data_IF_842456143423
#
_entry.id   IF_842456143423
#
_cell.length_a   1.000
_cell.length_b   1.000
_cell.length_c   1.000
_cell.angle_alpha   90.00
_cell.angle_beta   90.00
_cell.angle_gamma   90.00
#
_symmetry.space_group_name_H-M   'P 1'
#
loop_
_entity.id
_entity.type
_entity.pdbx_description
1 polymer ?
#
# COMPACT_ATOMS: atom_id res chain seq x y z
N UNK A 1 -10.73 -5.97 -41.28
CA UNK A 1 -11.19 -7.38 -41.05
C UNK A 1 -11.60 -7.43 -39.78
N UNK A 2 -13.15 -8.23 -39.76
CA UNK A 2 -13.93 -8.87 -38.37
C UNK A 2 -13.46 -9.77 -38.25
N UNK A 3 -13.02 -9.95 -36.98
CA UNK A 3 -12.78 -10.76 -35.87
C UNK A 3 -13.77 -11.69 -35.67
N UNK A 4 -13.77 -13.00 -36.17
CA UNK A 4 -15.14 -14.09 -35.34
C UNK A 4 -15.14 -13.79 -34.16
N UNK A 5 -16.13 -13.81 -33.46
CA UNK A 5 -16.61 -13.92 -31.51
C UNK A 5 -15.75 -14.79 -31.28
N UNK A 6 -15.53 -15.81 -31.33
CA UNK A 6 -15.03 -16.89 -31.15
C UNK A 6 -13.53 -16.80 -30.82
N UNK A 7 -12.57 -16.08 -31.88
CA UNK A 7 -11.26 -15.87 -32.08
C UNK A 7 -10.85 -14.45 -30.54
N UNK A 8 -12.59 -13.46 -30.36
CA UNK A 8 -12.01 -12.57 -29.66
C UNK A 8 -12.23 -13.09 -28.24
N UNK A 9 -13.12 -14.63 -28.14
CA UNK A 9 -13.13 -14.97 -26.78
C UNK A 9 -11.69 -16.09 -26.16
N UNK A 10 -11.39 -16.39 -27.72
CA UNK A 10 -9.88 -16.87 -27.34
C UNK A 10 -9.15 -16.26 -26.85
N UNK A 11 -8.38 -15.04 -27.52
CA UNK A 11 -7.80 -13.70 -26.88
C UNK A 11 -8.01 -13.39 -25.52
N UNK A 12 -9.58 -13.24 -25.33
CA UNK A 12 -9.46 -13.07 -23.79
C UNK A 12 -9.22 -14.15 -22.71
N UNK A 13 -9.28 -15.59 -23.38
CA UNK A 13 -9.09 -16.72 -22.73
C UNK A 13 -7.52 -17.35 -22.12
N UNK A 14 -6.68 -16.59 -23.56
CA UNK A 14 -5.63 -17.05 -23.81
C UNK A 14 -4.50 -16.56 -22.16
N UNK A 15 -4.86 -15.58 -21.68
CA UNK A 15 -4.17 -15.01 -20.47
C UNK A 15 -4.60 -15.68 -19.55
N UNK A 16 -5.32 -16.87 -19.28
CA UNK A 16 -5.16 -17.44 -18.48
C UNK A 16 -6.31 -17.16 -17.21
N UNK A 17 -6.77 -15.25 -17.40
CA UNK A 17 -7.70 -15.05 -16.38
C UNK A 17 -9.22 -15.18 -16.42
N UNK A 18 -9.75 -15.96 -17.70
CA UNK A 18 -11.09 -16.10 -17.85
C UNK A 18 -11.62 -17.49 -18.58
N UNK A 19 -12.75 -17.60 -18.13
CA UNK A 19 -13.03 -18.89 -18.66
C UNK A 19 -14.57 -19.01 -18.74
N UNK A 20 -15.20 -19.85 -19.66
CA UNK A 20 -16.61 -19.93 -19.50
C UNK A 20 -17.09 -21.41 -19.50
N UNK A 21 -18.20 -21.53 -19.19
CA UNK A 21 -18.73 -22.79 -18.94
C UNK A 21 -20.25 -23.03 -19.60
N UNK A 22 -21.04 -24.59 -19.77
CA UNK A 22 -22.60 -24.38 -20.31
C UNK A 22 -22.78 -25.53 -19.66
N UNK A 23 -23.58 -25.88 -19.72
CA UNK A 23 -24.76 -26.99 -19.10
C UNK A 23 -25.97 -27.16 -19.91
N UNK A 24 -26.59 -28.36 -20.75
CA UNK A 24 -27.37 -28.60 -21.19
C UNK A 24 -28.38 -29.81 -20.22
N UNK A 25 -29.74 -29.16 -19.65
CA UNK A 25 -29.93 -29.77 -18.85
C UNK A 25 -31.01 -31.32 -19.25
N UNK A 26 -31.36 -31.30 -20.31
CA UNK A 26 -32.39 -32.16 -21.26
C UNK A 26 -30.94 -33.41 -21.38
N UNK A 27 -29.67 -32.66 -22.07
CA UNK A 27 -29.01 -34.19 -22.49
C UNK A 27 -28.03 -34.38 -20.82
N UNK A 28 -27.78 -33.81 -20.07
CA UNK A 28 -26.77 -33.44 -19.16
C UNK A 28 -25.40 -33.24 -19.37
N UNK A 29 -25.32 -32.68 -20.66
CA UNK A 29 -24.22 -32.08 -21.21
C UNK A 29 -23.51 -30.75 -20.50
N UNK A 30 -22.01 -31.35 -19.98
CA UNK A 30 -21.17 -29.74 -19.89
C UNK A 30 -20.00 -29.73 -20.40
N UNK A 31 -19.95 -28.41 -20.64
CA UNK A 31 -18.43 -28.25 -21.16
C UNK A 31 -18.03 -26.93 -20.79
N UNK A 32 -16.89 -26.94 -20.51
CA UNK A 32 -15.39 -25.92 -20.56
C UNK A 32 -15.22 -25.52 -21.41
N UNK A 33 -14.13 -23.96 -21.67
CA UNK A 33 -13.73 -23.72 -22.29
C UNK A 33 -12.30 -24.04 -21.99
N UNK A 34 -11.19 -23.83 -23.12
CA UNK A 34 -9.92 -23.80 -23.01
C UNK A 34 -9.49 -23.22 -21.62
N UNK A 35 -10.05 -21.84 -21.73
CA UNK A 35 -9.73 -21.28 -20.27
C UNK A 35 -9.88 -21.18 -18.97
N UNK A 36 -11.35 -22.28 -19.05
CA UNK A 36 -11.48 -22.67 -17.58
C UNK A 36 -10.52 -23.87 -17.33
N UNK A 37 -10.66 -24.50 -17.86
CA UNK A 37 -9.20 -25.92 -17.70
C UNK A 37 -8.08 -25.15 -17.29
N UNK A 38 -7.58 -24.01 -17.76
CA UNK A 38 -6.34 -23.49 -17.41
C UNK A 38 -6.56 -22.75 -16.20
N UNK A 39 -7.50 -22.03 -15.70
CA UNK A 39 -7.73 -21.24 -14.80
C UNK A 39 -7.76 -22.11 -13.26
N UNK A 40 -8.71 -23.24 -13.80
CA UNK A 40 -9.12 -24.17 -12.51
C UNK A 40 -7.13 -24.89 -12.41
N UNK A 41 -6.45 -25.24 -12.98
CA UNK A 41 -5.20 -26.09 -13.13
C UNK A 41 -5.39 -27.48 -13.89
N UNK A 42 -6.26 -27.77 -14.44
CA UNK A 42 -6.82 -28.97 -14.92
C UNK A 42 -6.39 -29.42 -16.36
N UNK A 43 -5.97 -30.46 -16.73
CA UNK A 43 -5.73 -30.89 -17.69
C UNK A 43 -7.30 -31.23 -18.47
N UNK A 44 -7.46 -30.76 -20.15
CA UNK A 44 -8.55 -30.59 -21.16
C UNK A 44 -8.64 -32.31 -21.24
N UNK A 45 -7.44 -33.31 -21.23
CA UNK A 45 -7.50 -34.29 -22.09
C UNK A 45 -7.84 -35.19 -21.66
N UNK A 46 -7.18 -35.27 -19.90
CA UNK A 46 -8.04 -36.28 -18.80
C UNK A 46 -9.15 -35.66 -17.82
N UNK A 47 -9.60 -34.83 -17.95
CA UNK A 47 -10.22 -34.22 -17.48
C UNK A 47 -11.82 -34.11 -17.93
N UNK A 48 -13.01 -34.73 -17.11
CA UNK A 48 -14.27 -34.26 -18.24
C UNK A 48 -15.16 -32.89 -17.48
N UNK A 49 -15.56 -31.54 -17.78
CA UNK A 49 -15.91 -30.86 -17.52
C UNK A 49 -17.47 -31.29 -16.37
N UNK A 50 -17.56 -30.93 -15.31
CA UNK A 50 -18.67 -31.23 -14.68
C UNK A 50 -19.39 -30.21 -13.12
N UNK A 51 -20.18 -29.88 -13.29
CA UNK A 51 -20.34 -29.13 -11.89
C UNK A 51 -19.89 -29.74 -10.63
N UNK A 52 -20.12 -31.07 -10.61
CA UNK A 52 -19.56 -31.74 -9.36
C UNK A 52 -18.27 -31.32 -9.15
N UNK A 53 -17.50 -31.35 -9.90
CA UNK A 53 -15.66 -31.26 -10.27
C UNK A 53 -15.53 -29.57 -9.71
N UNK A 54 -16.31 -28.52 -10.45
CA UNK A 54 -15.90 -27.50 -9.81
C UNK A 54 -16.65 -26.94 -8.48
N UNK A 55 -17.69 -27.99 -7.56
CA UNK A 55 -17.50 -27.32 -6.40
C UNK A 55 -16.65 -27.84 -5.89
N UNK A 56 -16.44 -29.30 -6.26
CA UNK A 56 -14.81 -30.38 -5.20
C UNK A 56 -14.02 -29.43 -5.33
N UNK A 57 -13.86 -28.53 -6.37
CA UNK A 57 -12.42 -27.31 -6.31
C UNK A 57 -12.54 -26.42 -5.47
N UNK A 58 -13.81 -25.99 -4.98
CA UNK A 58 -14.26 -25.54 -4.04
C UNK A 58 -14.01 -25.20 -2.81
N UNK A 59 -13.37 -24.45 -1.69
CA UNK A 59 -12.44 -24.19 -0.80
C UNK A 59 -13.85 -24.65 0.21
N UNK A 60 -14.20 -25.59 1.16
CA UNK A 60 -14.95 -25.70 2.10
C UNK A 60 -15.73 -24.69 2.15
N UNK A 61 -15.10 -23.97 3.04
CA UNK A 61 -16.06 -22.68 3.70
C UNK A 61 -16.66 -21.73 2.93
N UNK A 62 -16.59 -21.88 1.32
CA UNK A 62 -17.36 -21.44 0.23
C UNK A 62 -18.12 -21.78 -0.33
N UNK A 63 -17.88 -23.17 -0.32
CA UNK A 63 -19.03 -24.29 -1.16
C UNK A 63 -20.97 -23.56 -0.95
N UNK A 64 -21.04 -22.81 0.58
CA UNK A 64 -22.43 -22.70 0.42
C UNK A 64 -22.63 -21.16 -0.71
N UNK A 65 -22.09 -21.11 -0.86
CA UNK A 65 -22.33 -19.83 -2.01
C UNK A 65 -22.70 -20.22 -3.93
N UNK A 66 -21.91 -21.56 -3.55
CA UNK A 66 -22.65 -21.91 -5.11
C UNK A 66 -24.13 -22.45 -5.08
N UNK A 67 -24.82 -22.44 -5.97
CA UNK A 67 -25.97 -22.90 -6.04
C UNK A 67 -26.02 -24.36 -6.33
N UNK A 68 -26.83 -25.24 -5.74
CA UNK A 68 -26.53 -26.47 -5.80
C UNK A 68 -27.05 -26.79 -7.35
N UNK A 69 -27.01 -28.37 -7.43
CA UNK A 69 -27.70 -28.55 -9.09
C UNK A 69 -28.98 -28.68 -8.66
N UNK A 70 -29.85 -28.95 -7.90
CA UNK A 70 -31.06 -29.19 -7.57
C UNK A 70 -31.70 -27.26 -7.91
N UNK A 71 -31.16 -26.75 -7.16
CA UNK A 71 -31.20 -24.98 -7.14
C UNK A 71 -30.77 -24.38 -8.51
N UNK A 72 -30.15 -25.10 -9.26
CA UNK A 72 -30.09 -24.44 -11.22
C UNK A 72 -30.95 -25.22 -11.94
N UNK A 73 -31.69 -26.19 -11.42
CA UNK A 73 -32.51 -27.20 -11.98
C UNK A 73 -33.78 -26.60 -12.38
N UNK A 74 -34.12 -26.08 -10.30
CA UNK A 74 -35.05 -25.23 -10.45
C UNK A 74 -35.57 -23.84 -10.94
N UNK A 75 -34.18 -23.21 -11.64
CA UNK A 75 -34.32 -21.64 -11.89
C UNK A 75 -33.99 -20.93 -10.74
N UNK A 76 -33.09 -21.71 -10.04
CA UNK A 76 -32.49 -20.22 -9.02
C UNK A 76 -31.15 -20.37 -9.38
N UNK A 77 -30.36 -19.09 -9.55
CA UNK A 77 -28.98 -18.14 -9.75
C UNK A 77 -28.78 -17.56 -8.35
N UNK A 78 -27.65 -17.78 -7.62
CA UNK A 78 -27.19 -17.16 -6.59
C UNK A 78 -26.13 -15.88 -7.10
N UNK A 79 -26.46 -14.54 -6.35
CA UNK A 79 -26.00 -13.43 -6.86
C UNK A 79 -24.32 -13.78 -7.01
N UNK A 80 -23.63 -12.76 -7.82
CA UNK A 80 -22.02 -12.99 -8.31
C UNK A 80 -21.10 -13.06 -6.60
N UNK A 81 -20.53 -14.09 -6.66
CA UNK A 81 -19.55 -13.89 -5.19
C UNK A 81 -18.58 -13.99 -5.69
N UNK A 82 -17.33 -13.57 -4.86
CA UNK A 82 -15.97 -14.58 -4.82
C UNK A 82 -15.89 -15.77 -4.02
N UNK A 83 -15.62 -16.53 -4.96
CA UNK A 83 -15.11 -18.02 -4.12
C UNK A 83 -13.71 -18.49 -4.21
N UNK A 84 -13.06 -19.08 -3.07
CA UNK A 84 -11.79 -19.86 -3.56
C UNK A 84 -11.89 -21.44 -4.14
N UNK A 85 -10.96 -21.09 -5.18
CA UNK A 85 -11.02 -22.49 -5.88
C UNK A 85 -9.38 -23.55 -5.20
N UNK A 86 -9.51 -24.24 -4.63
CA UNK A 86 -8.06 -25.05 -4.31
C UNK A 86 -7.27 -26.13 -5.61
N UNK A 87 -6.84 -25.44 -6.40
CA UNK A 87 -6.16 -26.24 -7.42
C UNK A 87 -5.52 -27.13 -7.64
N UNK A 88 -5.43 -29.02 -7.97
CA UNK A 88 -4.46 -29.46 -8.20
C UNK A 88 -3.24 -29.71 -7.56
N UNK A 89 -2.79 -28.74 -8.12
CA UNK A 89 -0.80 -28.08 -7.89
C UNK A 89 -1.25 -27.55 -6.53
N UNK A 90 -2.08 -27.46 -5.33
CA UNK A 90 -2.04 -26.94 -3.72
C UNK A 90 -2.58 -25.58 -4.13
N UNK A 91 -2.25 -24.50 -5.24
CA UNK A 91 -2.57 -23.46 -5.29
C UNK A 91 -3.91 -22.65 -4.81
N UNK A 92 -4.16 -21.40 -4.14
CA UNK A 92 -5.61 -20.90 -4.04
C UNK A 92 -5.73 -19.86 -4.73
N UNK A 93 -6.97 -19.72 -5.85
CA UNK A 93 -7.30 -18.61 -6.74
C UNK A 93 -8.53 -18.51 -6.44
N UNK A 94 -8.76 -16.96 -5.94
CA UNK A 94 -9.95 -16.51 -5.93
C UNK A 94 -11.10 -15.96 -7.28
N UNK A 95 -11.94 -16.43 -7.65
CA UNK A 95 -12.67 -16.41 -8.82
C UNK A 95 -13.95 -15.73 -8.60
N UNK A 96 -14.76 -15.16 -9.69
CA UNK A 96 -16.17 -14.93 -9.45
C UNK A 96 -16.48 -15.28 -10.83
N UNK A 97 -17.75 -15.54 -10.38
CA UNK A 97 -18.93 -16.47 -11.23
C UNK A 97 -19.68 -15.64 -11.48
N UNK A 98 -20.25 -15.40 -13.00
CA UNK A 98 -21.20 -14.81 -13.37
C UNK A 98 -22.36 -15.86 -14.47
N UNK A 99 -23.53 -16.41 -13.88
CA UNK A 99 -24.10 -17.79 -14.63
C UNK A 99 -25.60 -16.70 -15.22
N UNK A 100 -25.73 -17.50 -16.19
CA UNK A 100 -27.19 -16.91 -16.57
C UNK A 100 -27.58 -17.91 -16.74
N UNK A 101 -29.27 -18.18 -17.05
CA UNK A 101 -30.48 -19.69 -17.06
C UNK A 101 -30.68 -19.32 -18.24
N UNK A 102 -31.01 -20.32 -19.09
CA UNK A 102 -31.96 -19.65 -20.37
C UNK A 102 -32.74 -20.94 -20.43
N UNK A 103 -34.37 -20.00 -20.36
CA UNK A 103 -35.33 -21.01 -19.95
C UNK A 103 -35.98 -21.20 -21.21
N UNK A 104 -37.05 -22.38 -21.31
CA UNK A 104 -37.89 -22.56 -22.56
C UNK A 104 -38.89 -21.51 -22.63
N UNK A 105 -39.30 -21.62 -23.60
CA UNK A 105 -40.73 -20.87 -23.94
C UNK A 105 -41.75 -20.59 -22.34
N UNK A 106 -42.07 -21.68 -22.26
CA UNK A 106 -43.19 -22.15 -20.91
C UNK A 106 -42.31 -21.79 -19.83
N UNK A 107 -41.11 -21.18 -19.41
CA UNK A 107 -40.49 -20.65 -18.21
C UNK A 107 -39.49 -21.52 -17.44
N UNK A 108 -39.85 -22.67 -18.08
CA UNK A 108 -38.78 -24.04 -17.45
C UNK A 108 -36.91 -23.83 -17.61
N UNK A 109 -36.06 -24.02 -16.85
CA UNK A 109 -34.65 -24.47 -17.13
C UNK A 109 -33.96 -25.30 -18.03
N UNK A 110 -33.80 -24.61 -19.08
CA UNK A 110 -33.34 -25.76 -20.41
C UNK A 110 -31.49 -26.08 -20.71
N UNK A 111 -31.04 -25.18 -19.94
CA UNK A 111 -29.41 -24.51 -19.86
C UNK A 111 -29.18 -24.20 -18.89
N UNK A 112 -27.99 -23.88 -18.62
CA UNK A 112 -27.26 -22.84 -17.42
C UNK A 112 -25.77 -22.60 -18.35
N UNK A 113 -25.51 -21.32 -18.76
CA UNK A 113 -24.21 -20.78 -19.37
C UNK A 113 -23.77 -19.92 -18.24
N UNK A 114 -22.20 -19.63 -17.73
CA UNK A 114 -21.72 -18.97 -17.32
C UNK A 114 -20.20 -18.18 -17.55
N UNK A 115 -19.63 -17.40 -17.02
CA UNK A 115 -18.05 -16.91 -17.38
C UNK A 115 -17.58 -17.26 -15.78
N UNK A 116 -16.41 -17.31 -15.76
CA UNK A 116 -15.74 -17.67 -14.41
C UNK A 116 -14.27 -16.27 -14.63
N UNK A 117 -13.81 -15.37 -13.92
CA UNK A 117 -12.69 -14.93 -13.58
C UNK A 117 -12.07 -15.12 -12.50
N UNK A 118 -10.81 -14.88 -12.61
CA UNK A 118 -9.80 -14.93 -11.94
C UNK A 118 -9.78 -13.50 -10.98
N UNK A 119 -10.04 -13.57 -10.05
CA UNK A 119 -9.39 -11.85 -9.25
C UNK A 119 -8.57 -12.01 -8.39
N UNK A 120 -7.66 -13.45 -8.19
CA UNK A 120 -7.11 -13.20 -7.20
C UNK A 120 -5.76 -12.03 -7.09
N UNK A 121 -5.15 -11.35 -8.12
CA UNK A 121 -5.00 -10.22 -7.66
C UNK A 121 -5.37 -9.12 -6.98
N UNK A 122 -6.80 -8.93 -8.01
CA UNK A 122 -7.62 -7.90 -7.16
C UNK A 122 -8.03 -8.23 -5.93
N UNK A 123 -8.25 -9.40 -5.40
CA UNK A 123 -8.87 -9.31 -4.36
C UNK A 123 -7.63 -9.72 -3.21
N UNK A 124 -6.67 -10.02 -3.66
CA UNK A 124 -5.43 -9.77 -2.87
C UNK A 124 -5.09 -8.47 -2.24
N UNK A 125 -5.01 -7.38 -3.20
CA UNK A 125 -4.31 -6.11 -3.26
C UNK A 125 -5.84 -5.28 -2.60
N UNK A 126 -7.13 -5.73 -2.43
CA UNK A 126 -7.87 -5.17 -1.93
C UNK A 126 -7.83 -5.64 -0.30
N UNK A 127 -7.75 -7.22 0.18
CA UNK A 127 -7.03 -7.20 1.22
C UNK A 127 -6.35 -6.63 2.20
N UNK A 128 -5.32 -6.23 1.28
CA UNK A 128 -4.05 -5.69 1.59
C UNK A 128 -4.72 -4.24 2.00
N UNK A 129 -5.60 -3.39 1.33
CA UNK A 129 -5.88 -2.37 1.37
C UNK A 129 -6.78 -1.75 2.34
N UNK A 130 -7.50 -3.40 3.01
CA UNK A 130 -8.17 -3.44 4.07
C UNK A 130 -7.27 -3.42 5.59
N UNK A 131 -6.58 -3.88 5.27
CA UNK A 131 -5.58 -4.54 6.51
C UNK A 131 -4.93 -3.24 6.91
N UNK A 132 -4.38 -2.35 5.89
CA UNK A 132 -4.03 -1.49 5.97
C UNK A 132 -4.22 0.20 6.64
N UNK A 133 -5.81 -0.10 5.83
CA UNK A 133 -6.81 1.01 6.68
C UNK A 133 -7.17 0.67 8.42
N UNK A 134 -7.28 -0.22 8.44
CA UNK A 134 -7.58 -1.03 9.54
C UNK A 134 -6.49 -0.50 10.72
N UNK A 135 -5.27 -0.75 10.56
CA UNK A 135 -4.00 -0.74 10.87
C UNK A 135 -3.78 0.87 11.25
N UNK A 136 -4.21 1.56 10.59
CA UNK A 136 -4.00 3.60 10.50
C UNK A 136 -5.26 3.58 11.30
N UNK A 137 -6.66 3.06 11.03
CA UNK A 137 -7.70 3.58 12.00
C UNK A 137 -7.66 2.92 13.42
N UNK A 138 -7.00 1.95 13.38
CA UNK A 138 -6.29 1.01 14.88
C UNK A 138 -5.19 2.52 15.60
N UNK A 139 -4.18 2.68 14.80
CA UNK A 139 -3.39 3.63 15.33
C UNK A 139 -3.90 5.34 15.40
N UNK A 140 -4.83 6.07 14.87
CA UNK A 140 -5.29 6.74 15.13
C UNK A 140 -6.61 6.64 16.47
N UNK A 141 -6.84 5.47 16.62
CA UNK A 141 -8.19 5.54 17.71
C UNK A 141 -7.22 5.23 18.79
N UNK A 142 -6.18 4.56 19.03
CA UNK A 142 -5.17 4.58 20.14
C UNK A 142 -4.27 5.83 20.73
N UNK A 143 -3.76 6.67 19.42
CA UNK A 143 -2.52 7.09 19.63
C UNK A 143 -3.16 8.67 18.80
N UNK A 144 -4.12 9.28 18.30
CA UNK A 144 -4.72 9.91 17.84
C UNK A 144 -3.35 10.94 16.26
N UNK A 145 -2.64 9.39 16.46
CA UNK A 145 -1.77 9.71 15.04
C UNK A 145 -2.42 9.52 13.71
N UNK A 146 -2.37 11.13 13.06
CA UNK A 146 -3.33 10.68 11.31
C UNK A 146 -1.62 11.02 10.40
N UNK A 147 -1.81 10.08 9.48
CA UNK A 147 -0.91 10.00 7.90
C UNK A 147 -1.30 10.99 7.02
N UNK A 148 -0.95 11.86 6.55
CA UNK A 148 -1.64 12.51 4.95
C UNK A 148 -0.51 12.39 4.29
N UNK A 149 -0.84 11.82 2.88
CA UNK A 149 0.61 12.01 1.89
C UNK A 149 0.02 12.75 1.15
N UNK A 150 1.31 13.44 0.92
CA UNK A 150 1.12 15.12 -0.05
C UNK A 150 1.99 14.31 -1.19
N UNK A 151 1.54 14.21 -2.40
CA UNK A 151 2.80 14.85 -3.56
C UNK A 151 3.38 15.94 -3.98
N UNK A 152 4.24 15.60 -4.78
CA UNK A 152 4.80 16.90 -4.92
C UNK A 152 5.01 18.32 -5.96
N UNK A 153 3.80 17.69 -6.01
CA UNK A 153 2.64 19.17 -6.45
C UNK A 153 1.74 20.01 -5.76
N UNK A 154 2.13 19.51 -3.92
CA UNK A 154 1.64 19.63 -2.86
C UNK A 154 -0.15 19.36 -3.00
N UNK A 155 -0.22 18.21 -3.61
CA UNK A 155 -1.92 17.89 -3.09
C UNK A 155 -1.79 16.69 -2.39
N UNK A 156 -2.71 16.74 -1.23
CA UNK A 156 -2.98 16.64 0.20
C UNK A 156 -3.71 15.17 -0.40
N UNK A 157 -3.40 13.84 0.10
CA UNK A 157 -4.38 12.63 -0.10
C UNK A 157 -4.90 11.97 1.30
N UNK A 158 -5.90 12.61 1.87
CA UNK A 158 -6.64 12.66 3.04
C UNK A 158 -6.78 11.05 3.13
N UNK A 159 -6.65 10.45 4.56
CA UNK A 159 -7.02 8.90 4.28
C UNK A 159 -8.77 9.22 4.96
N UNK A 160 -9.49 8.23 4.60
CA UNK A 160 -10.88 8.08 5.42
C UNK A 160 -10.99 8.52 6.86
N UNK A 161 -9.83 8.23 7.76
CA UNK A 161 -9.60 8.79 9.33
C UNK A 161 -9.70 10.22 9.67
N UNK A 162 -9.57 10.71 8.31
CA UNK A 162 -9.26 12.10 8.36
C UNK A 162 -10.71 13.12 8.86
N UNK A 163 -11.75 12.36 8.45
CA UNK A 163 -13.01 13.13 8.41
C UNK A 163 -13.61 13.04 9.95
N UNK A 164 -12.66 11.77 10.26
CA UNK A 164 -13.35 10.88 12.23
C UNK A 164 -12.17 11.81 13.16
N UNK A 165 -11.46 12.46 12.95
CA UNK A 165 -10.36 12.86 13.38
C UNK A 165 -10.25 14.79 13.48
N UNK A 166 -10.91 15.21 11.95
CA UNK A 166 -11.07 16.76 12.06
C UNK A 166 -12.72 16.70 12.52
N UNK A 167 -13.86 15.65 12.44
CA UNK A 167 -14.89 15.71 13.06
C UNK A 167 -16.04 16.51 11.98
N UNK A 168 -15.34 16.49 10.36
CA UNK A 168 -16.02 17.29 9.49
C UNK A 168 -16.03 16.66 8.73
N UNK A 169 -16.78 16.56 7.41
CA UNK A 169 -16.60 15.80 6.27
C UNK A 169 -15.98 15.80 5.27
N UNK A 170 -15.14 15.48 4.37
CA UNK A 170 -14.32 14.68 3.95
C UNK A 170 -14.22 15.98 2.50
N UNK A 171 -15.25 16.07 2.38
CA UNK A 171 -15.49 17.11 1.13
C UNK A 171 -14.75 18.31 1.41
N UNK A 172 -15.07 18.97 2.86
CA UNK A 172 -14.79 20.36 3.63
C UNK A 172 -13.02 19.89 3.53
N UNK A 173 -12.85 18.58 4.58
CA UNK A 173 -11.11 18.69 4.15
C UNK A 173 -10.60 18.96 3.33
N UNK A 174 -11.05 18.43 1.89
CA UNK A 174 -10.15 18.03 0.49
C UNK A 174 -10.45 20.06 0.46
N UNK A 175 -11.09 20.61 0.13
CA UNK A 175 -11.83 22.25 0.03
C UNK A 175 -10.49 22.78 0.53
N UNK A 176 -10.49 22.62 1.93
CA UNK A 176 -9.97 23.41 2.35
C UNK A 176 -9.00 22.57 3.75
N UNK A 177 -7.91 22.35 3.35
CA UNK A 177 -7.08 21.17 4.19
C UNK A 177 -6.25 21.89 5.25
N UNK A 178 -6.65 23.41 5.58
CA UNK A 178 -5.84 24.17 6.65
C UNK A 178 -7.03 24.82 7.47
N UNK A 179 -8.57 24.48 7.26
CA UNK A 179 -9.53 25.36 8.03
C UNK A 179 -9.44 24.64 9.64
N UNK A 180 -8.79 23.47 9.86
CA UNK A 180 -8.31 23.03 11.18
C UNK A 180 -7.38 23.66 12.01
N UNK A 181 -6.74 24.21 11.00
CA UNK A 181 -5.33 25.09 12.19
C UNK A 181 -5.81 26.20 12.60
N UNK A 182 -5.91 26.52 13.86
CA UNK A 182 -5.90 27.60 14.75
C UNK A 182 -6.03 28.80 13.51
N UNK A 183 -6.79 29.62 13.49
CA UNK A 183 -6.82 30.93 12.33
C UNK A 183 -5.89 31.96 12.99
N UNK A 184 -5.78 32.14 14.38
CA UNK A 184 -4.37 33.00 14.41
C UNK A 184 -2.55 32.28 13.66
N UNK A 185 -2.49 30.92 13.55
CA UNK A 185 -1.48 30.37 13.09
C UNK A 185 -1.63 29.90 11.90
N UNK A 186 -2.71 30.10 11.07
CA UNK A 186 -2.85 29.81 9.69
C UNK A 186 -2.01 30.06 9.21
N UNK A 187 -1.61 31.29 8.75
CA UNK A 187 -1.15 32.08 7.79
C UNK A 187 0.65 31.71 7.93
N UNK A 188 1.45 31.53 9.29
CA UNK A 188 2.28 31.33 9.44
C UNK A 188 2.61 29.78 9.23
N UNK A 189 2.02 29.16 9.52
CA UNK A 189 1.85 27.34 9.18
C UNK A 189 1.91 27.42 7.76
N UNK A 190 1.22 27.48 6.71
CA UNK A 190 1.21 27.53 5.77
C UNK A 190 2.36 27.58 5.03
N UNK A 191 3.04 29.19 5.28
CA UNK A 191 4.38 29.61 5.22
C UNK A 191 5.48 28.56 5.26
N UNK A 192 5.45 27.92 6.48
CA UNK A 192 6.16 27.36 7.04
C UNK A 192 5.88 25.85 6.26
N UNK A 193 5.08 25.28 5.82
CA UNK A 193 4.97 23.94 4.70
C UNK A 193 5.19 24.69 3.46
N UNK A 194 5.41 25.66 2.73
CA UNK A 194 5.73 26.06 1.85
C UNK A 194 7.16 25.76 1.38
N UNK A 195 7.37 26.81 2.48
CA UNK A 195 8.98 26.82 2.97
C UNK A 195 9.99 25.42 3.02
N UNK A 196 9.04 24.56 3.37
CA UNK A 196 9.23 23.62 4.15
C UNK A 196 9.99 22.50 2.89
N UNK A 197 8.76 22.40 2.31
CA UNK A 197 8.69 21.93 0.60
C UNK A 197 9.74 22.22 -0.58
N UNK A 198 10.15 23.38 -0.38
CA UNK A 198 10.93 24.03 -1.30
C UNK A 198 12.18 23.46 -0.59
N UNK A 199 12.80 23.29 0.67
CA UNK A 199 13.91 23.01 0.95
C UNK A 199 14.10 21.10 1.57
N UNK A 200 13.09 21.04 0.62
CA UNK A 200 13.05 19.29 0.86
C UNK A 200 13.55 18.62 2.75
N UNK A 201 13.04 19.45 3.54
CA UNK A 201 13.62 19.21 4.68
C UNK A 201 12.53 18.25 5.77
N UNK A 202 13.49 17.41 6.16
CA UNK A 202 12.49 17.00 7.63
C UNK A 202 12.26 17.88 8.36
N UNK A 203 10.61 18.33 8.96
CA UNK A 203 10.65 19.10 10.35
C UNK A 203 9.59 18.76 10.95
N UNK A 204 9.23 18.87 12.25
CA UNK A 204 8.35 19.05 13.23
C UNK A 204 8.00 20.60 13.35
N UNK A 205 6.32 20.88 13.29
CA UNK A 205 6.50 21.91 13.53
C UNK A 205 5.18 22.24 14.39
N UNK A 206 5.23 23.00 15.63
CA UNK A 206 3.45 22.81 16.60
C UNK A 206 2.71 23.71 15.89
N UNK A 207 1.62 23.25 16.05
CA UNK A 207 0.40 23.60 15.34
C UNK A 207 -0.75 23.29 16.63
N UNK A 208 -1.90 24.32 16.94
CA UNK A 208 -2.92 24.13 16.94
C UNK A 208 -4.16 23.52 16.37
N UNK A 209 -4.66 22.20 16.51
CA UNK A 209 -5.31 21.93 15.41
C UNK A 209 -6.79 22.10 16.26
N UNK A 210 -8.08 22.19 15.65
CA UNK A 210 -9.08 22.61 15.98
C UNK A 210 -9.94 21.35 15.79
N UNK A 211 -10.18 20.44 16.83
CA UNK A 211 -10.83 19.23 17.49
C UNK A 211 -12.34 20.18 18.02
N UNK A 212 -13.44 19.32 16.81
CA UNK A 212 -14.47 19.74 17.43
C UNK A 212 -14.62 21.67 18.03
N UNK A 213 -13.60 21.85 17.11
CA UNK A 213 -13.57 23.52 17.92
C UNK A 213 -12.98 23.85 18.77
N UNK A 214 -12.37 23.34 19.54
CA UNK A 214 -11.97 23.11 20.44
C UNK A 214 -10.10 22.96 20.29
N UNK A 215 -9.11 24.28 20.72
CA UNK A 215 -7.98 23.93 20.13
C UNK A 215 -6.87 23.26 21.01
N UNK A 216 -6.21 22.31 20.27
CA UNK A 216 -5.54 21.23 21.19
C UNK A 216 -4.17 20.93 20.61
N UNK A 217 -2.91 20.98 21.35
CA UNK A 217 -1.69 20.51 20.38
C UNK A 217 -1.32 19.74 19.69
N UNK A 218 -0.75 19.79 18.97
CA UNK A 218 -0.10 19.06 17.79
C UNK A 218 0.74 19.44 17.19
N UNK A 219 1.92 18.65 16.40
CA UNK A 219 2.64 18.27 16.00
C UNK A 219 2.67 17.58 14.55
N UNK A 220 3.07 18.57 13.54
CA UNK A 220 2.94 18.00 12.38
C UNK A 220 4.71 17.94 12.16
N UNK A 221 4.61 16.76 11.52
CA UNK A 221 6.01 15.95 11.02
C UNK A 221 5.89 15.56 9.28
N UNK A 222 6.56 16.32 8.70
CA UNK A 222 6.75 15.94 6.83
C UNK A 222 7.90 15.30 6.97
N UNK A 223 7.79 13.95 6.53
CA UNK A 223 8.87 13.10 5.91
C UNK A 223 8.58 12.99 3.98
N UNK A 224 10.13 12.83 3.66
CA UNK A 224 10.17 12.98 2.67
C UNK A 224 9.87 11.45 2.26
N UNK A 225 9.52 11.05 1.36
CA UNK A 225 9.66 9.39 0.39
C UNK A 225 10.35 9.18 -0.62
N UNK A 226 11.04 8.65 -0.64
CA UNK A 226 12.41 8.91 -1.57
C UNK A 226 12.18 7.40 -2.48
N UNK A 227 12.06 6.91 -3.58
CA UNK A 227 12.27 5.68 -4.83
C UNK A 227 13.64 5.05 -4.40
N UNK A 228 13.39 3.89 -5.21
CA UNK A 228 15.27 3.08 -4.73
C UNK A 228 16.31 3.64 -5.40
N UNK A 229 16.26 4.26 -6.45
CA UNK A 229 17.08 5.46 -6.96
C UNK A 229 17.19 6.99 -5.95
N UNK A 230 16.90 6.93 -5.23
CA UNK A 230 16.90 8.01 -4.67
C UNK A 230 15.93 9.22 -5.00
N UNK A 231 15.15 9.67 -5.72
CA UNK A 231 14.69 10.51 -6.36
C UNK A 231 12.95 10.54 -5.36
N UNK A 232 13.05 11.70 -4.86
CA UNK A 232 12.20 12.08 -3.97
C UNK A 232 10.36 12.03 -4.62
N UNK A 233 9.58 10.99 -4.36
CA UNK A 233 8.65 10.76 -5.01
C UNK A 233 7.46 11.11 -4.23
N UNK A 234 6.72 11.58 -2.98
CA UNK A 234 5.78 12.34 -2.46
C UNK A 234 6.37 12.55 -0.69
N UNK A 235 5.44 13.27 0.13
CA UNK A 235 5.90 13.71 1.50
C UNK A 235 4.87 13.01 2.17
N UNK A 236 4.89 12.34 3.40
CA UNK A 236 4.18 11.97 4.22
C UNK A 236 4.01 12.65 5.33
N UNK A 237 3.14 13.44 5.53
CA UNK A 237 2.70 13.82 6.58
C UNK A 237 2.65 13.15 7.89
N UNK A 238 2.93 13.43 8.91
CA UNK A 238 1.85 12.76 10.90
C UNK A 238 1.86 13.79 11.42
N UNK A 239 0.62 13.90 11.84
CA UNK A 239 -0.21 14.17 12.47
C UNK A 239 -0.12 13.91 13.67
N UNK A 240 0.33 14.96 14.79
CA UNK A 240 0.05 13.78 16.29
C UNK A 240 0.30 14.69 17.68
N UNK A 241 -0.49 14.29 18.70
CA UNK A 241 -0.49 15.56 19.64
C UNK A 241 0.65 15.36 20.67
N UNK A 242 0.79 16.54 20.99
CA UNK A 242 1.99 17.42 21.41
C UNK A 242 2.39 16.57 22.74
N UNK A 243 1.41 16.26 23.81
CA UNK A 243 1.44 15.67 25.25
C UNK A 243 1.72 14.42 24.73
N UNK A 244 2.21 13.82 23.74
CA UNK A 244 1.96 12.32 23.50
C UNK A 244 3.76 11.72 23.87
N UNK A 245 4.63 12.89 23.42
CA UNK A 245 5.89 12.65 23.15
C UNK A 245 6.62 12.44 22.10
N UNK A 246 7.52 11.99 22.01
CA UNK A 246 7.53 10.93 20.22
C UNK A 246 7.32 10.16 20.56
N UNK A 247 6.48 8.99 19.66
CA UNK A 247 5.46 7.97 19.84
C UNK A 247 7.16 7.08 19.15
N UNK A 248 6.89 5.74 19.01
CA UNK A 248 8.13 4.88 18.91
C UNK A 248 8.19 5.05 17.41
N UNK A 249 6.99 4.91 17.17
CA UNK A 249 7.06 4.84 15.41
C UNK A 249 7.81 6.50 14.77
N UNK A 250 7.97 7.36 15.41
CA UNK A 250 8.34 9.20 14.78
C UNK A 250 9.43 9.14 15.00
N UNK A 251 9.89 8.38 16.51
CA UNK A 251 11.52 8.35 16.43
C UNK A 251 12.19 7.56 15.35
N UNK A 252 11.70 6.24 15.28
CA UNK A 252 12.46 5.88 14.32
C UNK A 252 11.88 6.64 12.80
N UNK A 253 11.01 7.17 12.15
CA UNK A 253 11.42 8.31 11.12
C UNK A 253 11.87 9.42 11.22
N UNK A 254 11.75 10.25 12.52
CA UNK A 254 12.48 11.02 12.91
C UNK A 254 14.31 10.62 12.79
N UNK A 255 14.96 9.23 13.30
CA UNK A 255 15.95 9.01 12.67
C UNK A 255 16.26 8.38 11.47
N UNK A 256 15.11 8.30 10.22
CA UNK A 256 15.42 7.99 9.50
C UNK A 256 15.60 9.59 8.50
N UNK A 257 14.56 10.58 9.03
CA UNK A 257 14.74 11.71 8.33
C UNK A 257 15.91 12.34 8.83
N UNK A 258 16.56 12.03 10.45
CA UNK A 258 17.85 12.65 10.55
C UNK A 258 19.25 12.22 9.48
N UNK A 259 18.78 10.79 9.65
CA UNK A 259 19.76 10.27 8.09
C UNK A 259 19.85 11.10 7.03
N UNK A 260 18.90 11.31 6.72
CA UNK A 260 18.57 12.41 5.01
C UNK A 260 19.34 13.96 5.49
N UNK A 261 19.37 14.21 7.00
CA UNK A 261 19.87 15.48 7.26
C UNK A 261 21.48 15.26 7.13
N UNK A 262 22.09 14.10 7.46
CA UNK A 262 23.81 14.44 7.97
C UNK A 262 24.58 13.77 6.47
N UNK A 263 24.82 15.37 6.16
CA UNK A 263 25.42 15.93 5.00
C UNK A 263 27.24 15.30 4.69
N UNK A 264 28.21 15.61 4.18
CA UNK A 264 29.61 14.84 3.97
C UNK A 264 30.28 15.59 5.30
N UNK A 265 29.98 16.86 5.50
CA UNK A 265 30.94 17.74 6.39
C UNK A 265 30.59 17.36 8.30
N UNK A 266 29.09 16.70 8.31
CA UNK A 266 28.65 16.01 9.33
C UNK A 266 29.63 14.83 9.36
N UNK A 267 29.91 13.62 8.33
CA UNK A 267 30.64 12.76 8.43
C UNK A 267 32.17 13.06 8.44
N UNK A 268 32.35 14.00 8.11
CA UNK A 268 33.35 14.45 8.93
C UNK A 268 34.22 14.67 10.30
N UNK A 269 33.27 15.36 10.64
CA UNK A 269 33.11 15.89 12.33
C UNK A 269 33.09 14.83 12.77
N UNK A 270 32.05 14.14 13.02
CA UNK A 270 32.04 12.84 13.60
C UNK A 270 32.78 11.82 13.67
N UNK A 271 33.58 11.71 12.57
CA UNK A 271 34.58 10.65 12.57
C UNK A 271 35.97 11.69 13.12
N UNK A 272 36.09 12.53 13.11
CA UNK A 272 37.07 13.41 13.50
C UNK A 272 36.92 13.35 15.03
N UNK A 273 35.72 13.23 15.60
CA UNK A 273 35.42 13.54 16.90
C UNK A 273 35.81 12.13 18.13
N UNK A 274 35.94 10.56 16.43
CA UNK A 274 36.07 9.26 16.93
C UNK A 274 38.01 9.24 16.72
N UNK A 275 38.72 10.35 16.33
CA UNK A 275 40.04 10.20 15.86
C UNK A 275 40.28 9.05 14.37
N UNK A 276 39.04 9.20 13.85
CA UNK A 276 39.29 8.09 12.68
C UNK A 276 39.34 8.61 11.59
N UNK A 277 40.72 7.68 10.69
CA UNK A 277 41.08 7.91 9.13
C UNK A 277 39.47 7.74 8.59
N UNK A 278 39.32 8.12 7.30
CA UNK A 278 38.50 7.50 6.43
C UNK A 278 38.86 5.89 5.82
N UNK A 279 39.86 5.63 6.09
CA UNK A 279 40.45 4.15 6.24
C UNK A 279 39.40 3.51 6.97
N UNK A 280 39.75 3.61 8.21
CA UNK A 280 38.67 2.96 9.57
C UNK A 280 37.52 3.37 9.33
N UNK A 281 36.45 4.56 8.71
CA UNK A 281 35.48 4.52 8.31
C UNK A 281 34.89 3.57 7.70
N UNK A 282 35.60 3.48 6.43
CA UNK A 282 35.56 2.39 5.38
C UNK A 282 35.13 0.90 5.75
N UNK A 283 36.48 0.76 6.73
CA UNK A 283 36.50 -0.60 7.56
C UNK A 283 35.37 -0.68 8.57
N UNK A 284 34.91 -0.09 9.26
CA UNK A 284 34.17 -0.32 10.20
C UNK A 284 32.34 -0.10 9.71
N UNK A 285 32.12 1.01 8.14
CA UNK A 285 31.15 0.78 7.30
C UNK A 285 30.86 -0.47 6.58
N UNK A 286 32.13 -1.51 6.10
CA UNK A 286 31.92 -2.29 5.16
C UNK A 286 31.99 -1.18 3.63
N UNK A 287 32.55 -0.08 3.30
CA UNK A 287 32.50 0.77 2.39
C UNK A 287 33.77 0.66 1.81
N UNK A 288 34.16 1.25 0.42
CA UNK A 288 35.44 1.65 -0.13
C UNK A 288 35.87 3.04 0.26
N UNK A 289 37.18 2.70 0.16
CA UNK A 289 37.41 4.12 0.51
C UNK A 289 37.26 5.56 -0.23
N UNK A 290 37.02 5.27 -1.65
CA UNK A 290 36.53 6.05 -2.49
C UNK A 290 35.21 6.57 -2.14
N UNK A 291 34.43 5.47 -2.19
CA UNK A 291 32.49 5.39 -1.41
C UNK A 291 33.11 6.44 0.08
N UNK A 292 33.55 6.47 1.08
CA UNK A 292 33.51 7.41 1.75
C UNK A 292 33.91 8.73 1.65
N UNK A 293 34.65 9.20 0.91
CA UNK A 293 35.50 10.33 -0.02
C UNK A 293 33.91 10.85 -0.20
N UNK A 294 33.40 10.07 -1.41
CA UNK A 294 32.55 10.84 -2.30
C UNK A 294 31.83 11.08 -1.11
N UNK A 295 31.27 10.22 0.39
CA UNK A 295 30.18 10.46 1.28
C UNK A 295 30.67 12.07 1.29
N UNK A 296 31.51 12.15 2.15
CA UNK A 296 32.32 13.49 2.89
C UNK A 296 32.12 14.97 2.00
N UNK A 297 32.42 14.43 0.21
CA UNK A 297 31.88 15.58 -0.16
C UNK A 297 30.95 15.91 -0.98
N UNK A 298 29.96 15.12 -0.48
CA UNK A 298 28.21 15.06 -0.59
C UNK A 298 28.31 15.20 -2.54
N UNK A 299 29.45 14.56 -2.87
CA UNK A 299 28.96 13.59 -4.32
C UNK A 299 27.78 12.61 -4.31
N UNK A 300 27.44 12.28 -3.32
CA UNK A 300 26.53 10.93 -3.23
C UNK A 300 25.40 11.43 -2.68
N UNK A 301 24.20 10.51 -3.53
CA UNK A 301 22.41 11.10 -2.80
C UNK A 301 22.55 10.90 -1.01
N UNK A 302 21.51 11.96 -0.77
CA UNK A 302 21.21 12.13 0.81
C UNK A 302 20.75 11.04 1.48
N UNK A 303 19.47 10.50 0.56
CA UNK A 303 19.36 8.53 0.97
C UNK A 303 20.32 7.76 0.52
N UNK A 304 21.40 8.06 0.04
CA UNK A 304 21.80 6.37 -0.15
C UNK A 304 22.30 5.33 0.84
N UNK A 305 22.00 4.36 0.19
CA UNK A 305 22.48 3.05 1.38
C UNK A 305 24.13 3.55 1.88
N UNK A 306 24.65 3.80 0.97
CA UNK A 306 26.19 3.91 1.70
C UNK A 306 26.60 4.82 2.70
N UNK A 307 25.30 5.76 2.68
CA UNK A 307 25.43 7.16 3.49
C UNK A 307 24.64 6.64 4.97
N UNK A 308 23.83 5.60 4.63
CA UNK A 308 23.02 4.74 5.98
C UNK A 308 24.19 4.19 6.55
N UNK A 309 24.80 3.04 5.73
CA UNK A 309 26.04 2.40 6.46
C UNK A 309 27.17 3.00 7.52
N UNK A 310 27.69 4.38 6.69
CA UNK A 310 28.49 5.33 7.59
C UNK A 310 27.90 5.90 8.44
N UNK A 311 26.60 6.16 8.91
CA UNK A 311 25.60 7.07 9.76
C UNK A 311 25.64 5.45 11.10
N UNK A 312 25.17 4.19 10.50
CA UNK A 312 25.15 3.24 11.48
C UNK A 312 26.32 2.71 12.10
N UNK A 313 27.83 2.77 11.01
CA UNK A 313 29.18 2.36 11.66
C UNK A 313 29.38 4.03 13.17
N UNK A 314 29.49 5.01 12.69
CA UNK A 314 29.47 6.15 13.72
C UNK A 314 28.84 5.81 14.72
N UNK A 315 27.35 5.59 14.29
CA UNK A 315 26.60 5.40 15.62
C UNK A 315 27.29 4.37 16.53
N UNK A 316 27.45 3.20 15.80
CA UNK A 316 28.00 2.13 16.93
C UNK A 316 29.11 2.39 17.65
N UNK A 317 30.14 3.39 17.18
CA UNK A 317 31.27 3.83 17.45
C UNK A 317 31.14 4.85 19.13
N UNK A 318 29.95 4.88 19.16
CA UNK A 318 29.46 6.03 20.08
C UNK A 318 29.34 7.90 19.57
N UNK A 319 29.08 7.73 18.39
CA UNK A 319 28.47 9.57 17.76
C UNK A 319 26.93 9.17 17.88
N UNK A 320 26.77 10.36 17.98
CA UNK A 320 25.09 10.89 18.40
C UNK A 320 24.85 11.85 17.28
N UNK A 321 23.93 12.12 16.33
CA UNK A 321 23.33 12.49 15.53
C UNK A 321 21.99 13.43 15.89
N UNK A 322 21.78 14.45 15.98
CA UNK A 322 20.69 15.74 16.59
C UNK A 322 20.05 16.65 15.86
N UNK A 323 18.97 16.60 16.02
CA UNK A 323 18.50 18.08 15.74
C UNK A 323 17.82 18.90 16.60
N UNK A 324 18.34 20.35 16.26
CA UNK A 324 18.38 21.46 17.19
C UNK A 324 16.89 21.70 16.80
N UNK A 325 16.64 22.52 17.49
CA UNK A 325 15.24 23.44 17.44
C UNK A 325 15.02 24.77 16.06
N UNK A 326 16.47 25.02 15.64
CA UNK A 326 16.81 25.74 14.43
C UNK A 326 16.67 24.67 13.03
N UNK A 327 16.46 23.28 13.13
CA UNK A 327 16.80 22.07 12.06
C UNK A 327 18.53 21.92 12.01
N UNK A 328 19.39 22.20 12.58
CA UNK A 328 20.87 21.92 12.41
C UNK A 328 20.83 20.71 12.68
N UNK A 329 21.74 20.24 12.29
CA UNK A 329 22.59 18.54 12.60
C UNK A 329 23.29 18.88 13.79
N UNK A 330 23.39 18.78 15.23
CA UNK A 330 24.22 18.44 15.77
C UNK A 330 25.16 17.33 15.96
N UNK A 331 26.29 16.86 16.18
CA UNK A 331 26.74 16.24 16.60
C UNK A 331 27.50 15.14 18.03
N UNK A 332 27.44 14.89 18.59
CA UNK A 332 27.85 14.04 19.81
C UNK A 332 28.38 12.89 20.21
N UNK A 333 29.02 13.15 20.56
CA UNK A 333 30.06 11.89 21.43
C UNK A 333 29.99 11.38 22.78
N UNK A 334 29.16 10.19 22.71
CA UNK A 334 28.92 9.49 24.10
C UNK A 334 29.40 9.22 24.99
#
# INVERSE_FOLDING_TARGET
MSFAPAEFLRLIEDDGLTGSWAWIFASGQQTWSPGLFRLLGLDPTQTRASYSLLTDLVHPADRFYLASTADLLQGHVLPKREIRIARPDGTLRTITMRTELHLTPEGRPRAAAGIVLDVTDAAALLRLRQTDQRRRSALLAASRILFIPVDLDGTYHFPPEAAQFSGRPMEDIIADPYADVAPAERAAFIDSIAQRQAEQMFQAAPLHHLRNREPERYRVLSVPVFDERGRLIERNGILYPAALGAPPLVADLMRIGLEQLVEGHHLRAARALLDWSMTMLAQASGLSLSTVRRLEEDADSRGSHSRRKAIAALRRAGIRFMILDDNRVAIARS
#
